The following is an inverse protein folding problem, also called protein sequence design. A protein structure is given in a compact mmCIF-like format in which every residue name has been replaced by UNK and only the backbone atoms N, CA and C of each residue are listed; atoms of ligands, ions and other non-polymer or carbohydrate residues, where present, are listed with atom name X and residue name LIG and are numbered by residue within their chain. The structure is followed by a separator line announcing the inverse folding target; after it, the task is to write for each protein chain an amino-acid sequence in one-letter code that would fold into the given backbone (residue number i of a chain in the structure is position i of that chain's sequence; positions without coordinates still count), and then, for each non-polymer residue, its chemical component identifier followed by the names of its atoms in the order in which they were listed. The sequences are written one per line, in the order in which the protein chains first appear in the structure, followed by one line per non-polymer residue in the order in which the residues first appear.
data_IF_131167708185
#
_entry.id   IF_131167708185
#
_cell.length_a   1.000
_cell.length_b   1.000
_cell.length_c   1.000
_cell.angle_alpha   90.00
_cell.angle_beta   90.00
_cell.angle_gamma   90.00
#
_symmetry.space_group_name_H-M   'P 1'
#
loop_
_entity.id
_entity.type
_entity.pdbx_description
1 polymer ?
#
# COMPACT_ATOMS: atom_id res chain seq x y z
N UNK A 1 14.55 4.74 -9.27
CA UNK A 1 13.73 4.84 -10.45
C UNK A 1 14.48 4.03 -11.21
N UNK A 2 14.15 3.08 -11.99
CA UNK A 2 15.07 2.21 -13.11
C UNK A 2 14.53 2.88 -14.51
N UNK A 3 15.86 2.88 -15.08
CA UNK A 3 15.46 2.81 -17.07
C UNK A 3 14.21 1.50 -17.87
N UNK A 4 13.65 2.33 -18.50
CA UNK A 4 12.63 1.64 -19.69
C UNK A 4 13.32 0.17 -20.05
N UNK A 5 12.57 -0.24 -20.02
CA UNK A 5 13.15 -2.11 -21.03
C UNK A 5 12.28 -1.74 -22.02
N UNK A 6 13.14 -2.55 -23.41
CA UNK A 6 12.87 -2.34 -24.34
C UNK A 6 10.95 -2.82 -25.01
N UNK A 7 11.26 -3.96 -23.57
CA UNK A 7 9.24 -4.27 -23.80
C UNK A 7 8.13 -3.45 -23.49
N UNK A 8 8.79 -2.15 -22.81
CA UNK A 8 7.49 -1.28 -22.24
C UNK A 8 7.15 -0.73 -23.21
N UNK A 9 6.12 -0.22 -22.99
CA UNK A 9 5.42 1.61 -23.92
C UNK A 9 5.74 2.75 -24.04
N UNK A 10 5.76 3.40 -24.76
CA UNK A 10 6.48 4.30 -24.80
C UNK A 10 5.47 5.06 -24.02
N UNK A 11 4.41 5.05 -24.50
CA UNK A 11 3.30 5.65 -23.60
C UNK A 11 2.31 5.13 -23.01
N UNK A 12 1.21 5.67 -22.18
CA UNK A 12 -0.06 4.69 -21.73
C UNK A 12 -0.85 5.88 -21.73
N UNK A 13 -2.12 6.10 -22.38
CA UNK A 13 -3.00 7.00 -22.57
C UNK A 13 -2.22 8.34 -22.98
N UNK A 14 -2.13 9.50 -22.11
CA UNK A 14 -1.53 10.90 -22.48
C UNK A 14 -0.17 10.70 -22.23
N UNK A 15 0.61 10.12 -21.11
CA UNK A 15 1.56 9.88 -20.29
C UNK A 15 2.70 9.16 -21.39
N UNK A 16 3.57 10.34 -21.31
CA UNK A 16 5.04 9.53 -22.09
C UNK A 16 5.63 9.54 -20.62
N UNK A 17 5.99 7.67 -20.61
CA UNK A 17 6.79 6.68 -19.95
C UNK A 17 8.63 7.60 -20.02
N UNK A 18 8.72 7.57 -18.43
CA UNK A 18 9.99 8.35 -18.01
C UNK A 18 10.76 6.96 -17.63
N UNK A 19 10.35 6.31 -16.99
CA UNK A 19 11.66 4.94 -16.03
C UNK A 19 10.35 4.40 -15.50
N UNK A 20 10.66 2.90 -14.51
CA UNK A 20 10.16 2.31 -13.63
C UNK A 20 10.03 2.78 -12.42
N UNK A 21 9.04 3.00 -11.66
CA UNK A 21 9.42 3.48 -10.36
C UNK A 21 9.46 1.91 -9.19
N UNK A 22 8.28 0.61 -9.68
CA UNK A 22 8.25 -0.04 -9.40
C UNK A 22 7.73 -1.32 -10.10
N UNK A 23 7.49 -3.10 -9.66
CA UNK A 23 6.86 -3.79 -10.31
C UNK A 23 6.44 -4.22 -9.15
N UNK A 24 5.24 -5.13 -9.29
CA UNK A 24 4.40 -5.86 -8.32
C UNK A 24 3.19 -6.35 -8.88
N UNK A 25 2.66 -7.59 -8.31
CA UNK A 25 1.69 -8.71 -8.21
C UNK A 25 1.06 -8.06 -9.32
N UNK A 26 0.20 -6.88 -9.82
CA UNK A 26 -0.66 -6.68 -10.08
C UNK A 26 -0.34 -5.38 -11.55
N UNK A 27 1.01 -5.19 -11.44
CA UNK A 27 1.55 -4.73 -12.57
C UNK A 27 2.51 -3.91 -12.23
N UNK A 28 2.93 -2.76 -13.50
CA UNK A 28 3.75 -2.03 -13.15
C UNK A 28 3.72 -0.60 -13.07
N UNK A 29 4.25 -0.03 -12.67
CA UNK A 29 4.55 1.37 -12.12
C UNK A 29 5.29 1.99 -12.69
N UNK A 30 5.18 3.47 -13.61
CA UNK A 30 5.87 4.28 -14.06
C UNK A 30 6.32 5.55 -13.74
N UNK A 31 7.05 6.37 -13.57
CA UNK A 31 6.55 7.79 -14.12
C UNK A 31 6.39 8.23 -15.29
N UNK A 32 5.34 8.68 -15.57
CA UNK A 32 5.08 9.06 -16.60
C UNK A 32 4.97 10.94 -16.61
N UNK A 33 4.73 11.47 -17.83
CA UNK A 33 4.65 13.17 -17.55
C UNK A 33 3.55 13.53 -19.19
N UNK A 34 2.83 14.10 -18.70
CA UNK A 34 1.66 14.59 -20.11
C UNK A 34 2.69 15.95 -20.78
N UNK A 35 1.30 15.99 -21.52
CA UNK A 35 2.37 17.02 -22.76
C UNK A 35 2.81 18.43 -21.87
N UNK A 36 1.72 19.15 -21.09
CA UNK A 36 1.96 20.32 -20.32
C UNK A 36 3.25 20.10 -19.28
N UNK A 37 4.13 18.75 -18.86
CA UNK A 37 4.59 19.03 -18.15
C UNK A 37 4.58 17.75 -16.70
N UNK A 38 3.36 17.77 -16.46
CA UNK A 38 2.59 17.00 -15.15
C UNK A 38 3.11 15.95 -15.29
N UNK A 39 4.04 15.34 -14.00
CA UNK A 39 4.45 13.94 -13.33
C UNK A 39 3.33 13.36 -12.87
N UNK A 40 2.93 11.79 -13.15
CA UNK A 40 1.91 11.06 -12.57
C UNK A 40 2.96 9.72 -12.52
N UNK A 41 2.12 8.83 -11.42
CA UNK A 41 2.70 7.61 -11.53
C UNK A 41 1.96 6.64 -11.80
N UNK A 42 2.24 6.44 -13.00
CA UNK A 42 1.40 5.48 -14.21
C UNK A 42 1.22 4.13 -13.97
N UNK A 43 -0.03 3.45 -13.39
CA UNK A 43 0.42 1.70 -12.95
C UNK A 43 -0.77 1.35 -13.92
N UNK A 44 0.33 0.62 -14.83
CA UNK A 44 -0.46 -0.70 -16.05
C UNK A 44 -0.30 -2.02 -15.28
N UNK A 45 -1.88 -2.73 -15.60
CA UNK A 45 -2.35 -4.01 -15.04
C UNK A 45 -1.50 -4.62 -15.97
N UNK A 46 -0.86 -6.19 -15.44
CA UNK A 46 -0.92 -7.18 -15.66
C UNK A 46 -1.75 -8.06 -16.84
N UNK A 47 -1.33 -8.45 -18.01
CA UNK A 47 -2.44 -8.68 -19.57
C UNK A 47 -3.03 -9.99 -18.09
N UNK A 48 -2.64 -10.87 -17.99
CA UNK A 48 -3.18 -11.95 -17.24
C UNK A 48 -4.73 -11.84 -16.17
N UNK A 49 -4.47 -10.34 -15.32
CA UNK A 49 -5.79 -10.13 -14.70
C UNK A 49 -6.22 -8.98 -16.06
N UNK A 50 -6.10 -8.66 -16.69
CA UNK A 50 -6.78 -7.33 -17.96
C UNK A 50 -7.65 -8.59 -18.31
N UNK A 51 -7.19 -9.95 -18.69
CA UNK A 51 -8.37 -10.79 -18.84
C UNK A 51 -9.84 -11.24 -18.46
N UNK A 52 -9.26 -11.12 -17.30
CA UNK A 52 -10.50 -11.21 -16.56
C UNK A 52 -11.61 -10.69 -16.52
N UNK A 53 -12.82 -10.54 -16.36
CA UNK A 53 -13.71 -9.67 -17.13
C UNK A 53 -14.52 -9.63 -15.23
N UNK A 54 -14.30 -10.31 -14.72
CA UNK A 54 -14.91 -9.68 -13.07
C UNK A 54 -13.78 -8.75 -12.19
N UNK A 55 -12.24 -8.81 -12.53
CA UNK A 55 -11.27 -8.51 -12.43
C UNK A 55 -11.67 -7.23 -12.77
N UNK A 56 -11.55 -6.87 -13.93
CA UNK A 56 -12.03 -5.42 -15.00
C UNK A 56 -13.15 -4.56 -14.16
N UNK A 57 -14.51 -5.16 -13.53
CA UNK A 57 -15.32 -4.67 -13.29
C UNK A 57 -15.30 -4.43 -12.27
N UNK A 58 -14.28 -5.17 -10.81
CA UNK A 58 -14.50 -4.09 -9.73
C UNK A 58 -13.38 -3.20 -9.75
N UNK A 59 -12.14 -3.34 -10.45
CA UNK A 59 -11.31 -2.51 -10.78
C UNK A 59 -12.15 -0.83 -11.21
N UNK A 60 -12.59 -0.84 -12.24
CA UNK A 60 -13.50 0.37 -12.64
C UNK A 60 -14.47 0.52 -11.52
N UNK A 61 -15.07 0.12 -10.46
CA UNK A 61 -15.68 0.40 -9.44
C UNK A 61 -14.72 0.92 -8.61
N UNK A 62 -13.65 0.00 -8.04
CA UNK A 62 -12.54 0.92 -7.16
C UNK A 62 -11.97 2.28 -7.66
N UNK A 63 -11.78 2.79 -8.74
CA UNK A 63 -10.92 3.38 -9.41
C UNK A 63 -12.26 4.66 -9.64
N UNK A 64 -13.21 4.39 -9.69
CA UNK A 64 -14.64 5.25 -9.40
C UNK A 64 -14.83 6.02 -7.86
N UNK A 65 -14.80 4.80 -6.81
CA UNK A 65 -14.53 5.18 -6.16
C UNK A 65 -12.92 6.23 -5.09
N UNK A 66 -11.93 5.95 -5.92
CA UNK A 66 -10.66 6.26 -5.65
C UNK A 66 -10.49 7.75 -6.27
N UNK A 67 -11.14 8.23 -7.26
CA UNK A 67 -11.25 9.92 -7.62
C UNK A 67 -11.92 10.30 -6.54
N UNK A 68 -13.13 9.80 -5.62
CA UNK A 68 -13.84 10.68 -5.18
C UNK A 68 -12.87 10.49 -3.23
N UNK A 69 -11.43 9.88 -3.46
CA UNK A 69 -11.34 10.39 -1.89
C UNK A 69 -10.37 11.74 -2.48
N UNK A 70 -10.59 12.61 -1.24
CA UNK A 70 -10.13 13.72 -1.02
C UNK A 70 -9.67 13.94 -0.40
N UNK A 71 -8.26 13.47 -0.07
CA UNK A 71 -7.37 13.78 1.58
C UNK A 71 -5.77 14.71 0.61
N UNK A 72 -5.37 15.14 1.88
CA UNK A 72 -4.19 15.84 1.85
C UNK A 72 -2.78 14.46 2.16
N UNK A 73 -3.32 13.44 2.35
CA UNK A 73 -2.63 12.09 3.10
C UNK A 73 -2.53 11.11 2.09
N UNK A 74 -3.03 11.72 0.63
CA UNK A 74 -2.92 10.32 -0.05
C UNK A 74 -2.80 10.88 -1.54
N UNK A 75 -2.20 10.21 -2.23
CA UNK A 75 -1.84 10.11 -3.90
C UNK A 75 -3.19 10.41 -4.42
N UNK A 76 -3.62 11.55 -5.04
CA UNK A 76 -4.90 11.58 -5.86
C UNK A 76 -4.96 11.25 -7.23
N UNK A 77 -5.85 10.43 -7.88
CA UNK A 77 -5.97 10.17 -8.78
C UNK A 77 -6.11 10.85 -10.00
N UNK A 78 -5.35 10.93 -10.83
CA UNK A 78 -5.61 11.78 -11.89
C UNK A 78 -6.01 11.57 -13.09
N UNK A 79 -5.94 10.53 -13.64
CA UNK A 79 -6.59 9.62 -14.71
C UNK A 79 -7.01 8.23 -14.39
N UNK A 80 -7.57 7.18 -15.02
CA UNK A 80 -7.38 6.07 -15.15
C UNK A 80 -8.47 5.60 -16.86
N UNK A 81 -8.34 4.61 -16.89
CA UNK A 81 -8.81 3.91 -18.55
C UNK A 81 -9.26 2.62 -17.98
N UNK A 82 -10.00 2.29 -17.22
CA UNK A 82 -10.03 0.68 -16.73
C UNK A 82 -10.77 -0.12 -18.35
N UNK A 83 -11.05 0.50 -19.37
CA UNK A 83 -11.20 -0.08 -20.35
C UNK A 83 -10.28 -0.43 -21.47
N UNK A 84 -8.93 0.00 -21.61
CA UNK A 84 -8.24 -0.09 -22.08
C UNK A 84 -7.46 -1.40 -22.23
N UNK A 85 -6.76 -1.38 -22.94
CA UNK A 85 -5.90 -2.77 -23.60
C UNK A 85 -4.32 -2.58 -23.52
N UNK A 86 -3.81 -2.98 -22.15
CA UNK A 86 -4.37 -3.16 -20.45
C UNK A 86 -4.49 -1.86 -20.00
N UNK A 87 -5.69 -2.42 -18.70
CA UNK A 87 -6.12 -1.41 -18.18
C UNK A 87 -5.36 -0.21 -17.13
N UNK A 88 -5.38 0.86 -17.36
CA UNK A 88 -4.20 1.42 -15.94
C UNK A 88 -4.75 2.73 -15.12
N UNK A 89 -3.98 2.92 -14.32
CA UNK A 89 -4.36 4.13 -13.15
C UNK A 89 -3.60 5.00 -13.19
N UNK A 90 -3.38 6.11 -13.67
CA UNK A 90 -2.64 7.39 -13.20
C UNK A 90 -2.71 8.21 -11.65
N UNK A 91 -2.12 8.50 -10.90
CA UNK A 91 -1.91 9.28 -9.41
C UNK A 91 -0.70 10.39 -9.85
N UNK A 92 -1.22 10.91 -8.76
CA UNK A 92 -0.29 12.13 -8.31
C UNK A 92 0.94 11.41 -7.99
N UNK A 93 2.25 11.93 -8.67
CA UNK A 93 3.76 11.49 -8.33
C UNK A 93 4.46 12.03 -7.28
N UNK A 94 4.51 11.33 -6.34
CA UNK A 94 4.63 11.74 -5.03
C UNK A 94 6.34 11.91 -4.59
N UNK A 95 7.15 12.85 -5.09
CA UNK A 95 8.68 13.19 -4.83
C UNK A 95 9.13 12.71 -3.44
N UNK A 96 9.68 11.93 -2.83
CA UNK A 96 10.24 11.67 -1.26
C UNK A 96 10.51 10.27 -1.55
N UNK A 97 11.10 9.65 -0.66
CA UNK A 97 11.57 8.24 -0.38
C UNK A 97 10.02 7.36 0.61
N UNK A 98 10.48 5.87 0.04
CA UNK A 98 9.06 5.64 1.26
C UNK A 98 9.52 5.49 2.67
N UNK A 99 8.35 5.31 3.92
CA UNK A 99 8.77 4.94 4.90
C UNK A 99 9.80 3.79 4.61
N UNK A 100 10.09 2.67 4.30
CA UNK A 100 10.42 1.62 4.19
C UNK A 100 12.13 2.04 3.95
N UNK A 101 12.56 2.43 3.10
CA UNK A 101 13.42 3.24 2.24
C UNK A 101 14.14 4.02 3.42
N UNK A 102 13.72 5.38 4.10
CA UNK A 102 14.05 6.00 4.75
C UNK A 102 13.96 5.01 6.32
N UNK A 103 13.16 4.32 6.67
CA UNK A 103 13.62 3.57 7.85
C UNK A 103 14.61 2.77 7.77
N UNK A 104 15.17 2.20 6.87
CA UNK A 104 16.35 0.93 6.41
C UNK A 104 18.01 2.31 6.72
N UNK A 105 17.19 3.16 5.74
CA UNK A 105 18.72 3.65 5.31
C UNK A 105 19.47 5.03 6.69
N UNK A 106 18.25 5.30 7.08
CA UNK A 106 18.49 6.42 8.39
C UNK A 106 18.24 5.73 9.67
N UNK A 107 17.31 4.41 9.87
CA UNK A 107 17.29 3.92 11.48
C UNK A 107 15.80 4.78 11.65
N UNK A 108 15.09 4.20 12.74
CA UNK A 108 13.98 4.57 13.62
C UNK A 108 13.69 6.00 13.32
N UNK A 109 12.15 6.61 13.44
CA UNK A 109 11.88 7.89 13.15
C UNK A 109 11.82 8.11 14.78
N UNK A 110 12.42 9.90 15.04
CA UNK A 110 11.60 10.37 16.40
C UNK A 110 10.67 10.18 16.79
N UNK A 111 10.16 10.29 18.02
CA UNK A 111 8.84 10.33 18.45
C UNK A 111 8.01 11.51 17.93
N UNK A 112 8.69 13.01 17.89
CA UNK A 112 7.51 13.62 17.00
C UNK A 112 7.20 13.45 15.81
N UNK A 113 8.39 12.67 14.63
CA UNK A 113 8.01 12.33 13.23
C UNK A 113 7.34 10.98 13.29
N UNK A 114 7.10 10.15 14.44
CA UNK A 114 6.47 9.54 14.18
C UNK A 114 4.92 9.72 14.58
N UNK A 115 4.62 10.69 15.51
CA UNK A 115 3.31 11.29 15.73
C UNK A 115 2.82 11.82 14.77
N UNK A 116 3.51 12.81 13.60
CA UNK A 116 3.36 13.31 12.57
C UNK A 116 2.81 11.80 11.73
N UNK A 117 3.22 11.08 11.71
CA UNK A 117 3.22 9.93 10.59
C UNK A 117 1.62 9.25 11.22
N UNK A 118 1.66 9.23 12.44
CA UNK A 118 0.58 8.84 12.86
C UNK A 118 -1.01 9.58 12.45
N UNK A 119 -0.58 10.51 13.15
CA UNK A 119 -1.67 11.21 11.93
C UNK A 119 -1.92 11.11 11.06
N UNK A 120 -1.29 11.73 9.71
CA UNK A 120 -1.17 11.41 8.53
C UNK A 120 -1.96 9.95 8.03
N UNK A 121 -1.56 8.88 8.36
CA UNK A 121 -2.37 7.76 8.47
C UNK A 121 -3.54 8.13 8.36
N UNK A 122 -3.80 7.92 9.97
CA UNK A 122 -5.15 8.16 10.21
C UNK A 122 -5.78 8.84 9.50
N UNK A 123 -5.71 10.12 9.17
CA UNK A 123 -6.69 11.15 8.10
C UNK A 123 -6.22 10.15 6.48
N UNK A 124 -5.45 9.62 5.92
CA UNK A 124 -5.34 8.56 4.98
C UNK A 124 -6.59 7.80 5.09
N UNK A 125 -6.73 6.95 6.14
CA UNK A 125 -7.45 6.24 6.09
C UNK A 125 -9.08 6.25 6.57
N UNK A 126 -9.05 7.50 7.19
CA UNK A 126 -10.61 8.28 6.86
C UNK A 126 -10.98 8.51 6.09
N UNK A 127 -9.69 9.16 4.77
CA UNK A 127 -10.76 9.83 3.86
C UNK A 127 -10.71 8.49 2.88
N UNK A 128 -10.23 7.32 3.16
CA UNK A 128 -10.19 6.13 2.16
C UNK A 128 -11.91 5.58 1.89
N UNK A 129 -11.78 5.25 3.92
CA UNK A 129 -12.98 4.73 4.36
C UNK A 129 -13.97 5.29 3.99
N UNK A 130 -14.21 6.25 4.23
CA UNK A 130 -15.35 7.55 4.00
C UNK A 130 -15.69 7.35 2.05
N UNK A 131 -14.80 6.91 1.66
CA UNK A 131 -15.38 6.83 -0.15
C UNK A 131 -15.64 5.55 -0.63
N UNK A 132 -15.47 4.70 0.42
CA UNK A 132 -16.23 3.11 0.60
C UNK A 132 -14.97 2.71 -0.22
N UNK A 133 -13.65 2.50 0.18
CA UNK A 133 -12.60 2.21 -0.07
C UNK A 133 -12.06 0.80 1.18
N UNK A 134 -11.20 0.24 1.24
CA UNK A 134 -10.29 -0.55 1.95
C UNK A 134 -9.00 -0.59 1.17
N UNK A 135 -8.03 -0.30 2.13
CA UNK A 135 -6.27 -0.13 1.19
C UNK A 135 -6.07 -1.76 1.34
N UNK A 136 -6.44 -2.31 2.31
CA UNK A 136 -5.90 -3.73 2.01
C UNK A 136 -4.10 -4.18 1.96
N UNK A 137 -3.49 -3.24 1.66
CA UNK A 137 -2.00 -3.44 1.73
C UNK A 137 -1.17 -2.30 2.24
N UNK A 138 -2.25 -1.78 3.47
CA UNK A 138 -0.98 -0.52 3.80
C UNK A 138 0.21 -1.25 4.73
N UNK A 139 1.43 -0.90 4.41
CA UNK A 139 2.70 -1.08 4.74
C UNK A 139 3.74 -0.03 4.04
N UNK A 140 4.81 0.15 5.43
CA UNK A 140 6.27 1.31 5.29
C UNK A 140 6.54 1.42 3.99
N UNK A 141 6.13 0.22 2.40
CA UNK A 141 6.55 1.11 0.98
C UNK A 141 5.39 1.25 0.30
N UNK A 142 4.36 1.21 0.86
CA UNK A 142 2.96 2.08 0.46
C UNK A 142 3.13 3.61 1.00
N UNK A 143 3.83 4.03 1.58
CA UNK A 143 3.93 5.21 2.45
C UNK A 143 5.47 6.05 2.22
N UNK A 144 4.74 7.35 1.27
CA UNK A 144 6.07 8.61 0.85
C UNK A 144 5.93 9.30 1.61
N UNK A 145 7.32 9.88 1.67
CA UNK A 145 7.10 10.67 2.73
C UNK A 145 7.95 12.06 2.14
N UNK A 146 6.63 12.94 1.85
CA UNK A 146 6.85 14.31 0.84
C UNK A 146 7.47 15.47 2.26
N UNK A 147 8.14 16.47 1.11
CA UNK A 147 8.92 18.00 2.39
C UNK A 147 6.97 18.03 2.80
N UNK A 148 5.60 18.09 2.66
CA UNK A 148 4.90 18.76 3.24
C UNK A 148 4.31 17.61 4.34
N UNK A 149 4.82 16.45 4.22
CA UNK A 149 4.53 14.87 5.18
C UNK A 149 3.99 13.48 4.40
N UNK A 150 3.53 12.57 5.08
CA UNK A 150 3.17 11.49 4.44
C UNK A 150 2.26 11.23 3.43
N UNK A 151 2.27 10.30 2.76
CA UNK A 151 1.59 10.05 1.50
C UNK A 151 0.70 8.51 0.86
N UNK A 152 -0.07 8.36 1.89
CA UNK A 152 -0.44 6.88 1.02
C UNK A 152 -1.05 7.00 -0.03
N UNK A 153 -0.09 5.82 -0.85
CA UNK A 153 -0.32 4.99 -2.37
C UNK A 153 -0.65 4.03 -2.45
N UNK A 154 -1.17 3.64 -3.57
CA UNK A 154 -1.70 2.19 -4.00
C UNK A 154 -2.95 1.54 -3.12
N UNK A 155 -3.58 2.74 -2.79
CA UNK A 155 -4.92 1.64 -2.21
C UNK A 155 -6.40 1.43 -3.02
N UNK A 156 -6.46 0.38 -1.97
CA UNK A 156 -7.62 -0.31 -2.75
C UNK A 156 -7.92 -1.31 -4.17
N UNK A 157 -7.37 -0.04 -5.12
CA UNK A 157 -7.71 -0.41 -6.27
C UNK A 157 -6.66 -1.58 -6.73
N UNK A 158 -7.13 -3.09 -7.54
CA UNK A 158 -7.27 -3.84 -7.79
C UNK A 158 -6.76 -5.19 -6.88
N UNK A 159 -6.88 -4.73 -5.73
CA UNK A 159 -6.81 -6.50 -4.95
C UNK A 159 -7.80 -7.16 -4.81
N UNK A 160 -7.67 -8.21 -5.35
CA UNK A 160 -8.93 -9.26 -5.40
C UNK A 160 -8.95 -9.97 -4.16
N UNK A 161 -9.71 -10.27 -3.90
CA UNK A 161 -10.26 -11.13 -2.37
C UNK A 161 -10.14 -12.38 -3.34
N UNK A 162 -9.13 -12.79 -2.55
CA UNK A 162 -8.33 -13.84 -3.11
C UNK A 162 -6.93 -14.16 -3.36
N UNK A 163 -6.21 -13.03 -3.36
CA UNK A 163 -4.82 -13.32 -4.01
C UNK A 163 -3.63 -13.15 -2.91
N UNK A 164 -4.41 -13.55 -1.18
CA UNK A 164 -3.37 -14.26 -0.40
C UNK A 164 -3.44 -15.62 -0.64
N UNK A 165 -3.32 -16.43 -1.97
CA UNK A 165 -3.38 -18.05 -2.47
C UNK A 165 -2.31 -18.47 -2.35
N UNK A 166 -2.20 -19.55 -1.17
CA UNK A 166 -0.76 -19.72 -2.02
C UNK A 166 -0.68 -20.07 -3.36
N UNK A 167 0.12 -20.04 -3.81
CA UNK A 167 0.31 -20.43 -5.10
C UNK A 167 1.13 -21.46 -4.87
N UNK A 168 0.65 -22.81 -5.73
CA UNK A 168 1.19 -24.52 -5.99
C UNK A 168 2.27 -24.41 -5.64
N UNK A 169 3.17 -23.37 -5.26
CA UNK A 169 4.85 -23.27 -4.93
C UNK A 169 5.13 -23.00 -3.45
N UNK A 170 3.99 -23.05 -2.99
CA UNK A 170 3.74 -22.53 -1.44
C UNK A 170 4.39 -20.94 -1.50
N UNK A 171 5.35 -19.91 -2.40
CA UNK A 171 5.16 -18.97 -2.21
C UNK A 171 4.09 -18.09 -2.15
N UNK A 172 4.19 -16.85 -0.67
CA UNK A 172 3.19 -16.24 -0.34
C UNK A 172 3.11 -14.84 -1.09
N UNK A 173 2.59 -14.41 -2.06
CA UNK A 173 2.74 -13.12 -2.95
C UNK A 173 2.25 -11.90 -1.58
N UNK A 174 2.92 -11.30 -1.53
CA UNK A 174 2.98 -10.00 -0.33
C UNK A 174 3.89 -10.26 0.85
N UNK A 175 3.63 -8.89 1.80
CA UNK A 175 5.05 -9.11 2.99
C UNK A 175 3.54 -9.08 3.93
N UNK A 176 3.71 -10.26 4.60
CA UNK A 176 2.84 -11.05 5.58
C UNK A 176 2.58 -10.09 7.03
N UNK A 177 4.09 -9.77 7.16
CA UNK A 177 4.20 -8.76 8.37
C UNK A 177 3.09 -7.95 8.87
N UNK A 178 2.31 -7.26 7.92
CA UNK A 178 1.78 -5.94 7.75
C UNK A 178 -0.05 -6.86 7.66
N UNK A 179 -0.30 -8.07 7.70
CA UNK A 179 -1.65 -8.63 7.59
C UNK A 179 -1.92 -8.39 8.42
N UNK A 180 -3.31 -8.42 8.47
CA UNK A 180 -4.56 -8.56 9.98
C UNK A 180 -4.84 -10.39 10.46
N UNK A 181 -5.48 -10.16 11.64
CA UNK A 181 -5.41 -11.56 11.64
C UNK A 181 -6.87 -12.28 10.89
N UNK A 182 -7.73 -11.73 10.38
CA UNK A 182 -8.70 -11.89 9.25
C UNK A 182 -8.14 -12.40 8.19
N UNK A 183 -6.95 -11.39 7.59
CA UNK A 183 -6.57 -11.48 6.24
C UNK A 183 -5.79 -12.45 6.24
N UNK A 184 -4.70 -13.16 7.55
CA UNK A 184 -4.78 -14.38 7.68
C UNK A 184 -5.25 -15.72 7.81
N UNK A 185 -6.66 -15.79 8.43
CA UNK A 185 -7.44 -17.12 8.80
C UNK A 185 -8.74 -16.61 7.95
N UNK A 186 -8.48 -16.04 6.77
CA UNK A 186 -9.86 -16.03 5.90
C UNK A 186 -10.98 -15.90 5.83
N UNK A 187 -11.18 -15.92 7.07
CA UNK A 187 -12.49 -15.63 7.84
C UNK A 187 -14.08 -14.65 7.48
N UNK A 188 -12.76 -13.58 6.78
CA UNK A 188 -13.88 -12.47 5.95
C UNK A 188 -13.06 -11.71 5.52
N UNK A 189 -13.61 -10.76 4.07
CA UNK A 189 -13.20 -10.01 3.17
C UNK A 189 -12.40 -8.93 4.49
N UNK A 190 -11.43 -8.28 3.84
CA UNK A 190 -10.45 -7.56 4.52
C UNK A 190 -11.40 -5.97 4.74
N UNK A 191 -11.68 -5.45 5.61
CA UNK A 191 -12.49 -4.40 6.49
C UNK A 191 -11.42 -3.37 6.41
N UNK A 192 -12.19 -1.91 7.51
CA UNK A 192 -11.41 -1.02 7.65
C UNK A 192 -10.59 -1.41 8.72
N UNK A 193 -10.83 -2.12 9.59
CA UNK A 193 -10.41 -2.95 10.92
C UNK A 193 -9.17 -3.46 10.22
N UNK A 194 -8.88 -3.94 8.87
CA UNK A 194 -7.91 -4.55 9.06
C UNK A 194 -6.77 -3.69 8.37
N UNK A 195 -7.13 -2.29 7.78
CA UNK A 195 -6.02 -1.21 7.41
C UNK A 195 -5.98 -0.81 8.98
N UNK A 196 -6.67 -0.71 9.94
CA UNK A 196 -6.21 -0.18 11.52
C UNK A 196 -5.13 -0.85 12.01
N UNK A 197 -5.12 -2.27 11.92
CA UNK A 197 -3.98 -2.85 12.25
C UNK A 197 -2.86 -3.08 11.62
N UNK A 198 -2.82 -3.02 10.16
CA UNK A 198 -1.71 -2.70 9.27
C UNK A 198 -1.15 -1.22 9.61
N UNK A 199 -1.53 -0.21 9.68
CA UNK A 199 -1.44 1.08 10.14
C UNK A 199 -0.60 0.57 11.51
N UNK A 200 -0.67 0.04 12.63
CA UNK A 200 -0.37 -0.54 14.12
C UNK A 200 0.71 -0.57 13.85
N UNK A 201 1.13 -1.84 13.00
CA UNK A 201 2.28 -2.63 12.00
C UNK A 201 3.42 -1.63 11.25
N UNK A 202 2.59 -0.91 10.69
CA UNK A 202 3.62 0.51 10.01
C UNK A 202 3.94 1.35 10.84
N UNK A 203 3.66 1.55 11.83
CA UNK A 203 3.77 2.91 13.23
C UNK A 203 5.42 1.92 13.78
N UNK A 204 5.18 0.53 14.52
CA UNK A 204 5.56 -0.36 15.02
C UNK A 204 7.46 -0.38 13.99
N UNK A 205 6.86 -0.50 12.89
CA UNK A 205 8.07 -0.50 12.21
C UNK A 205 9.10 0.78 11.91
N UNK A 206 7.97 1.96 11.78
CA UNK A 206 8.39 2.82 11.76
C UNK A 206 9.77 3.56 12.92
N UNK A 207 8.71 2.97 14.40
CA UNK A 207 10.04 3.23 15.46
C UNK A 207 10.69 2.30 15.91
N UNK A 208 10.59 1.14 15.16
CA UNK A 208 11.67 0.10 15.74
C UNK A 208 12.80 -0.35 14.51
N UNK A 209 12.19 -0.42 13.45
CA UNK A 209 12.71 -0.47 12.20
C UNK A 209 12.52 -1.69 12.07
N UNK A 210 11.24 -2.96 12.82
CA UNK A 210 10.91 -4.00 12.78
C UNK A 210 9.40 -4.05 13.02
N UNK A 211 8.90 -5.00 12.12
CA UNK A 211 7.76 -5.34 12.62
C UNK A 211 7.13 -6.09 13.66
N UNK A 212 5.91 -5.70 14.31
CA UNK A 212 6.04 -6.27 15.40
C UNK A 212 5.30 -7.77 15.65
N UNK A 213 5.28 -8.75 14.82
CA UNK A 213 5.24 -10.08 14.77
C UNK A 213 6.54 -10.60 13.63
N UNK A 214 7.45 -9.56 13.56
CA UNK A 214 8.59 -10.39 12.96
C UNK A 214 9.11 -11.32 13.19
N UNK A 215 9.90 -12.40 12.49
CA UNK A 215 10.10 -14.14 12.66
C UNK A 215 10.90 -14.44 11.74
N UNK A 216 11.82 -15.14 11.67
CA UNK A 216 12.99 -15.87 10.80
C UNK A 216 12.02 -16.17 9.41
N UNK A 217 10.83 -16.92 9.42
CA UNK A 217 10.25 -17.57 8.35
C UNK A 217 8.68 -16.91 8.41
N UNK A 218 7.86 -17.27 7.39
CA UNK A 218 6.78 -16.75 7.12
C UNK A 218 5.72 -17.30 7.56
N UNK A 219 5.50 -18.52 7.97
CA UNK A 219 4.90 -19.49 8.51
C UNK A 219 4.85 -19.00 10.17
N UNK A 220 6.02 -18.31 11.03
CA UNK A 220 6.43 -18.52 12.09
C UNK A 220 5.36 -16.99 12.53
N UNK A 221 5.81 -15.73 11.18
CA UNK A 221 4.85 -14.37 10.97
C UNK A 221 3.75 -14.65 11.00
N UNK A 222 3.08 -15.38 10.53
CA UNK A 222 1.68 -16.23 10.58
C UNK A 222 1.01 -16.56 11.64
N UNK A 223 1.54 -17.24 12.18
CA UNK A 223 1.25 -18.03 13.62
C UNK A 223 1.25 -16.91 14.66
N UNK A 224 2.38 -16.00 14.75
CA UNK A 224 2.45 -14.38 15.72
C UNK A 224 1.17 -13.54 15.38
N UNK A 225 1.41 -13.53 14.21
CA UNK A 225 0.08 -12.34 13.73
C UNK A 225 -1.40 -13.37 14.64
N UNK A 226 -1.63 -14.49 14.64
CA UNK A 226 -2.92 -14.96 14.88
C UNK A 226 -2.93 -15.02 16.49
N UNK A 227 -1.57 -15.37 17.14
CA UNK A 227 -1.58 -16.22 18.15
C UNK A 227 -0.71 -15.07 19.37
N UNK A 228 0.24 -14.52 18.99
CA UNK A 228 1.06 -13.75 20.11
C UNK A 228 0.47 -12.44 19.90
N UNK A 229 0.88 -11.86 21.22
CA UNK A 229 1.02 -10.66 21.34
C UNK A 229 2.18 -9.78 20.51
N UNK A 230 1.75 -8.34 20.24
CA UNK A 230 3.08 -7.22 19.72
C UNK A 230 4.42 -7.33 20.29
N UNK A 231 5.27 -7.28 19.38
CA UNK A 231 6.75 -6.73 19.79
C UNK A 231 6.80 -5.55 19.98
N UNK A 232 6.43 -4.54 20.58
CA UNK A 232 6.36 -2.86 20.63
C UNK A 232 7.60 -2.46 21.72
N UNK A 233 8.62 -3.36 22.02
CA UNK A 233 10.32 -2.78 22.72
C UNK A 233 10.46 -1.72 21.58
N UNK A 234 11.13 -0.43 22.09
CA UNK A 234 11.78 0.17 21.84
C UNK A 234 10.95 1.25 20.92
N UNK A 235 9.25 1.33 21.13
CA UNK A 235 8.54 1.95 20.95
C UNK A 235 8.56 3.40 21.74
N UNK A 236 8.57 4.87 21.64
CA UNK A 236 8.35 5.73 22.62
C UNK A 236 6.42 4.91 23.22
N UNK A 237 6.25 5.41 24.16
CA UNK A 237 5.10 5.09 25.38
C UNK A 237 3.98 5.42 24.22
N UNK A 238 3.55 6.46 24.12
CA UNK A 238 2.24 7.02 23.40
C UNK A 238 2.12 6.37 22.04
N UNK A 239 3.20 5.80 21.63
CA UNK A 239 2.98 5.21 20.16
C UNK A 239 3.07 4.11 20.39
N UNK A 240 3.21 3.35 21.46
CA UNK A 240 2.48 2.07 22.18
C UNK A 240 1.58 1.91 22.15
N UNK A 241 0.86 2.69 23.02
CA UNK A 241 -0.16 2.73 23.55
C UNK A 241 -1.58 2.99 22.34
N UNK A 242 -0.98 3.60 21.35
CA UNK A 242 -1.53 3.73 20.00
C UNK A 242 -1.37 2.43 19.27
N UNK A 243 -0.12 1.58 19.15
CA UNK A 243 -0.29 0.60 18.46
C UNK A 243 -0.71 -0.78 18.98
N UNK A 244 -0.53 -0.85 20.51
CA UNK A 244 -1.44 -1.84 21.01
C UNK A 244 -3.06 -1.82 20.98
N UNK A 245 -3.73 -0.49 20.33
CA UNK A 245 -5.13 -0.45 20.12
C UNK A 245 -5.85 -0.95 18.63
N UNK A 246 -4.59 -0.43 18.24
CA UNK A 246 -4.31 -1.04 16.04
C UNK A 246 -4.26 -2.19 16.37
N UNK A 247 -3.44 -3.04 16.95
CA UNK A 247 -2.89 -4.45 16.91
C UNK A 247 -3.83 -5.71 18.06
N UNK A 248 -5.20 -5.24 18.12
CA UNK A 248 -6.31 -5.91 18.40
C UNK A 248 -6.13 -6.89 17.71
N UNK A 249 -6.97 -8.08 18.24
CA UNK A 249 -6.83 -9.29 17.21
C UNK A 249 -7.95 -9.90 16.73
N UNK A 250 -9.24 -9.30 17.54
CA UNK A 250 -10.59 -8.83 17.34
C UNK A 250 -11.09 -7.74 16.91
N UNK A 251 -11.28 -7.04 15.71
CA UNK A 251 -11.45 -5.83 15.05
C UNK A 251 -12.90 -5.38 15.62
#
# INVERSE_FOLDING_TARGET
MEPLQAVDPEYVGRYRLLGRLGEGGMGRVYLGRTPEGQQAAVKVIRDDLAGDTGFRHRFRREVSAAVAVAGMFTARVLDADPDADPPWLATQFVEGPSLRDMVLRNGPLDEPSLRRLAQGLAEALSAIHAAGLVHRDLKPANVLLAADGARVIDFGIAHTSGSTQLTGTGEMIGTPEYMSPEQVSGTGPPGPASDVFAMGATLCFAATGRGPFAAGHTAAVLYRILESEPDLRGMPKGAADVAVACLAKDP
#
